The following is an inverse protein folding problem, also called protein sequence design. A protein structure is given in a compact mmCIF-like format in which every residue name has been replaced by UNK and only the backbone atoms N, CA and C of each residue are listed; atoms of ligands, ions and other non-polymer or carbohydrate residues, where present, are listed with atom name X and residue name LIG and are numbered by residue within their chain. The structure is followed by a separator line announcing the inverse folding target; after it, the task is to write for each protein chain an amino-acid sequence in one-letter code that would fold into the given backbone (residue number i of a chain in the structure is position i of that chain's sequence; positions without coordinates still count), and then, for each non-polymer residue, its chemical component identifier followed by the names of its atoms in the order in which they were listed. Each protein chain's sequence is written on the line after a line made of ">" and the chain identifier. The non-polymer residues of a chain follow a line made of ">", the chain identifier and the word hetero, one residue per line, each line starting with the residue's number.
data_IF_862316492919
#
_entry.id   IF_862316492919
#
_cell.length_a   1.000
_cell.length_b   1.000
_cell.length_c   1.000
_cell.angle_alpha   90.00
_cell.angle_beta   90.00
_cell.angle_gamma   90.00
#
_symmetry.space_group_name_H-M   'P 1'
#
loop_
_entity.id
_entity.type
_entity.pdbx_description
1 polymer ?
#
# COMPACT_ATOMS: atom_id res chain seq x y z
N UNK A 1 -34.99 -22.93 72.60
CA UNK A 1 -34.43 -21.16 73.01
C UNK A 1 -34.33 -21.03 71.36
N UNK A 2 -35.22 -20.06 70.94
CA UNK A 2 -35.37 -18.79 70.48
C UNK A 2 -34.13 -17.94 70.75
N UNK A 3 -33.81 -17.05 69.61
CA UNK A 3 -34.71 -15.70 69.44
C UNK A 3 -34.22 -15.94 67.79
N UNK A 4 -35.39 -15.78 67.45
CA UNK A 4 -35.79 -15.29 66.74
C UNK A 4 -35.61 -13.32 66.36
N UNK A 5 -34.50 -12.93 65.27
CA UNK A 5 -35.00 -11.23 65.09
C UNK A 5 -35.24 -11.63 63.10
N UNK A 6 -36.39 -10.76 62.54
CA UNK A 6 -36.94 -10.50 61.86
C UNK A 6 -36.26 -8.59 61.45
N UNK A 7 -35.83 -8.52 60.36
CA UNK A 7 -35.81 -7.26 59.74
C UNK A 7 -35.86 -7.37 58.25
N UNK A 8 -37.51 -6.94 57.87
CA UNK A 8 -37.87 -6.84 56.11
C UNK A 8 -37.12 -5.49 56.08
N UNK A 9 -36.74 -5.16 54.74
CA UNK A 9 -36.94 -4.09 53.76
C UNK A 9 -35.72 -3.92 52.81
N UNK A 10 -36.65 -4.34 51.09
CA UNK A 10 -37.35 -4.16 50.21
C UNK A 10 -36.32 -3.15 49.52
N UNK A 11 -36.95 -3.71 48.15
CA UNK A 11 -36.81 -3.15 46.41
C UNK A 11 -35.65 -2.63 46.15
N UNK A 12 -35.05 -3.71 45.03
CA UNK A 12 -34.62 -3.57 43.57
C UNK A 12 -34.35 -2.74 43.04
N UNK A 13 -33.40 -2.35 42.73
CA UNK A 13 -33.05 -1.76 41.61
C UNK A 13 -31.81 -2.18 40.53
N UNK A 14 -32.40 -2.16 39.29
CA UNK A 14 -31.57 -2.96 37.61
C UNK A 14 -30.82 -1.94 37.55
N UNK A 15 -29.90 -2.48 37.46
CA UNK A 15 -28.33 -1.49 36.58
C UNK A 15 -27.10 -2.28 36.42
N UNK A 16 -27.67 -2.94 35.52
CA UNK A 16 -26.42 -3.99 34.19
C UNK A 16 -25.37 -3.18 34.18
N UNK A 17 -24.29 -2.54 34.34
CA UNK A 17 -23.08 -2.27 33.66
C UNK A 17 -22.48 -2.94 33.48
N UNK A 18 -22.58 -3.80 32.69
CA UNK A 18 -20.63 -4.58 31.85
C UNK A 18 -19.76 -3.77 31.97
N UNK A 19 -18.89 -3.74 32.84
CA UNK A 19 -17.59 -3.13 32.53
C UNK A 19 -16.64 -4.23 31.29
N UNK A 20 -17.24 -3.43 30.22
CA UNK A 20 -16.68 -3.96 28.92
C UNK A 20 -15.30 -3.76 29.30
N UNK A 21 -14.39 -5.10 29.34
CA UNK A 21 -12.88 -5.49 29.29
C UNK A 21 -12.66 -4.71 27.59
N UNK A 22 -12.03 -3.87 27.74
CA UNK A 22 -11.86 -3.68 25.96
C UNK A 22 -10.59 -4.71 25.95
N UNK A 23 -10.80 -5.91 25.39
CA UNK A 23 -9.32 -6.42 24.61
C UNK A 23 -8.85 -5.66 23.79
N UNK A 24 -8.52 -4.06 24.02
CA UNK A 24 -6.66 -4.38 23.03
C UNK A 24 -6.47 -5.35 22.12
N UNK A 25 -6.44 -6.10 21.27
CA UNK A 25 -5.71 -6.86 20.34
C UNK A 25 -4.59 -5.95 19.89
N UNK A 26 -3.34 -5.99 19.93
CA UNK A 26 -2.28 -5.81 18.92
C UNK A 26 -2.86 -5.84 18.09
N UNK A 27 -3.17 -4.69 17.22
CA UNK A 27 -3.60 -4.86 15.42
C UNK A 27 -2.15 -4.39 15.12
N UNK A 28 -2.00 -5.78 14.13
CA UNK A 28 -0.85 -5.89 13.51
C UNK A 28 -1.46 -4.82 12.28
N UNK A 29 -0.60 -4.22 11.81
CA UNK A 29 -1.38 -3.26 10.37
C UNK A 29 -1.71 -4.29 9.32
N UNK A 30 -3.43 -4.28 8.82
CA UNK A 30 -4.02 -5.11 7.76
C UNK A 30 -3.30 -4.94 6.37
N UNK A 31 -2.70 -5.83 6.19
CA UNK A 31 -2.35 -5.33 4.34
C UNK A 31 -2.94 -4.30 3.53
N UNK A 32 -2.13 -3.72 2.79
CA UNK A 32 -3.20 -2.94 2.39
C UNK A 32 -3.62 -3.50 1.04
N UNK A 33 -5.13 -3.16 0.56
CA UNK A 33 -5.53 -3.98 -0.24
C UNK A 33 -6.64 -3.06 -0.96
N UNK A 34 -7.02 -3.74 -2.39
CA UNK A 34 -7.90 -3.19 -3.50
C UNK A 34 -8.74 -4.26 -4.44
N UNK A 35 -9.75 -3.84 -4.71
CA UNK A 35 -10.55 -4.93 -4.95
C UNK A 35 -10.48 -6.64 -4.57
N UNK A 36 -10.54 -6.17 -2.96
CA UNK A 36 -10.94 -7.31 -2.20
C UNK A 36 -9.36 -8.47 -2.23
N UNK A 37 -8.21 -7.76 -2.93
CA UNK A 37 -6.97 -8.62 -2.95
C UNK A 37 -5.83 -7.96 -2.45
N UNK A 38 -4.86 -8.37 -1.66
CA UNK A 38 -4.37 -7.91 -1.08
C UNK A 38 -2.64 -7.19 -1.87
N UNK A 39 -2.03 -6.92 -1.07
CA UNK A 39 -0.81 -5.83 -1.74
C UNK A 39 0.13 -7.23 -2.53
N UNK A 40 0.01 -8.40 -1.44
CA UNK A 40 0.94 -9.45 -1.71
C UNK A 40 0.56 -9.97 -2.87
N UNK A 41 -0.65 -10.31 -3.42
CA UNK A 41 -1.44 -10.83 -4.41
C UNK A 41 -1.38 -9.91 -5.63
N UNK A 42 -1.20 -8.80 -5.60
CA UNK A 42 -0.55 -8.00 -6.80
C UNK A 42 0.75 -7.81 -7.00
N UNK A 43 1.59 -7.84 -5.80
CA UNK A 43 2.90 -7.49 -6.59
C UNK A 43 3.30 -9.22 -7.21
N UNK A 44 2.49 -10.58 -6.83
CA UNK A 44 2.52 -11.60 -7.77
C UNK A 44 2.23 -11.40 -8.98
N UNK A 45 0.94 -10.41 -9.31
CA UNK A 45 0.87 -10.41 -10.84
C UNK A 45 1.51 -9.56 -11.15
N UNK A 46 2.47 -8.92 -10.57
CA UNK A 46 3.63 -8.19 -11.25
C UNK A 46 4.33 -8.99 -12.20
N UNK A 47 4.06 -10.21 -12.35
CA UNK A 47 5.20 -11.44 -12.55
C UNK A 47 4.21 -11.95 -13.88
N UNK A 48 2.79 -11.33 -13.64
CA UNK A 48 1.99 -12.56 -14.52
C UNK A 48 2.33 -12.42 -16.16
N UNK A 49 2.09 -13.78 -16.78
CA UNK A 49 2.45 -13.80 -18.18
C UNK A 49 2.17 -12.99 -18.92
N UNK A 50 0.82 -12.32 -19.21
CA UNK A 50 -0.09 -11.32 -19.36
C UNK A 50 0.46 -10.32 -19.54
N UNK A 51 0.81 -9.30 -20.51
CA UNK A 51 1.28 -7.77 -20.12
C UNK A 51 0.08 -6.94 -19.19
N UNK A 52 -1.52 -7.22 -19.36
CA UNK A 52 -2.74 -6.78 -18.85
C UNK A 52 -2.82 -7.29 -17.56
N UNK A 53 -2.22 -8.30 -16.94
CA UNK A 53 -2.20 -8.99 -15.83
C UNK A 53 -1.10 -8.12 -14.91
N UNK A 54 -0.15 -7.83 -15.72
CA UNK A 54 1.26 -6.67 -15.18
C UNK A 54 0.45 -5.58 -14.95
N UNK A 55 -0.04 -4.89 -15.70
CA UNK A 55 -0.43 -3.62 -15.91
C UNK A 55 -1.41 -3.39 -14.82
N UNK A 56 -2.66 -4.09 -14.75
CA UNK A 56 -3.32 -4.29 -13.74
C UNK A 56 -3.29 -3.90 -12.10
N UNK A 57 -2.19 -5.07 -12.30
CA UNK A 57 -1.15 -5.03 -11.06
C UNK A 57 -0.26 -3.73 -10.36
N UNK A 58 0.13 -3.05 -11.40
CA UNK A 58 0.90 -2.00 -11.03
C UNK A 58 -0.34 -0.69 -10.91
N UNK A 59 -1.27 -0.42 -11.68
CA UNK A 59 -2.61 0.40 -11.42
C UNK A 59 -3.30 0.05 -9.80
N UNK A 60 -3.36 -1.38 -9.60
CA UNK A 60 -3.86 -1.49 -8.19
C UNK A 60 -2.87 -1.05 -7.07
N UNK A 61 -1.48 -1.34 -7.33
CA UNK A 61 -0.61 -0.77 -6.51
C UNK A 61 -0.27 0.61 -6.20
N UNK A 62 -0.79 1.12 -7.67
CA UNK A 62 -0.52 2.64 -7.22
C UNK A 62 -1.75 3.27 -6.57
N UNK A 63 -3.03 3.05 -6.80
CA UNK A 63 -3.68 2.97 -6.04
C UNK A 63 -4.05 3.26 -4.49
N UNK A 64 -2.98 2.14 -4.21
CA UNK A 64 -2.89 2.45 -2.54
C UNK A 64 -1.64 3.08 -2.20
N UNK A 65 -0.85 4.23 -3.01
CA UNK A 65 -0.21 4.95 -2.87
C UNK A 65 1.08 4.90 -1.71
N UNK A 66 0.99 5.49 -0.62
CA UNK A 66 2.43 5.19 0.11
C UNK A 66 2.22 4.07 1.07
N UNK A 67 1.08 3.57 1.44
CA UNK A 67 0.73 1.88 1.84
C UNK A 67 1.52 0.77 1.31
N UNK A 68 1.67 1.51 0.14
CA UNK A 68 2.17 0.06 -1.04
C UNK A 68 3.76 -0.04 -1.30
N UNK A 69 4.51 0.62 -0.35
CA UNK A 69 5.86 0.68 -0.12
C UNK A 69 6.83 -0.71 -0.51
N UNK A 70 6.10 -1.57 0.40
CA UNK A 70 6.21 -2.90 0.25
C UNK A 70 6.75 -3.58 -0.85
N UNK A 71 5.88 -3.46 -2.26
CA UNK A 71 5.92 -3.57 -3.60
C UNK A 71 7.24 -2.95 -4.27
N UNK A 72 7.75 -1.61 -3.57
CA UNK A 72 9.38 -0.99 -3.93
C UNK A 72 9.94 -2.19 -4.48
N UNK A 73 10.34 -3.21 -4.29
CA UNK A 73 11.44 -3.79 -5.05
C UNK A 73 11.17 -4.69 -6.27
N UNK A 74 9.80 -5.08 -5.98
CA UNK A 74 9.19 -5.99 -7.60
C UNK A 74 8.98 -4.55 -8.55
N UNK A 75 8.46 -3.70 -8.00
CA UNK A 75 8.37 -2.51 -9.18
C UNK A 75 8.90 -2.43 -9.90
N UNK A 76 10.46 -2.21 -8.89
CA UNK A 76 11.58 -1.62 -9.62
C UNK A 76 12.11 -2.93 -10.52
N UNK A 77 11.61 -4.25 -10.31
CA UNK A 77 12.13 -5.49 -11.55
C UNK A 77 10.93 -5.12 -12.94
N UNK A 78 10.11 -4.65 -12.26
CA UNK A 78 9.18 -4.66 -13.53
C UNK A 78 9.15 -3.32 -14.39
N UNK A 79 10.11 -2.14 -13.82
CA UNK A 79 10.39 -0.99 -14.53
C UNK A 79 11.43 -1.83 -16.15
N UNK A 80 11.87 -2.99 -16.30
CA UNK A 80 12.75 -4.06 -16.96
C UNK A 80 11.50 -4.47 -17.54
N UNK A 81 10.41 -4.46 -17.62
CA UNK A 81 9.32 -5.18 -18.91
C UNK A 81 10.06 -4.77 -20.25
N UNK A 82 9.96 -5.97 -21.10
CA UNK A 82 10.05 -5.87 -22.17
C UNK A 82 9.04 -4.98 -23.06
N UNK A 83 7.67 -4.92 -22.41
CA UNK A 83 6.69 -3.81 -23.17
C UNK A 83 6.29 -2.81 -22.34
N UNK A 84 6.88 -1.70 -23.43
CA UNK A 84 6.86 -0.31 -23.18
C UNK A 84 5.68 -0.08 -21.95
N UNK A 85 4.07 -0.64 -22.43
CA UNK A 85 2.91 -0.23 -21.84
C UNK A 85 3.03 -0.93 -20.53
N UNK A 86 3.85 -1.64 -20.06
CA UNK A 86 4.00 -2.33 -18.77
C UNK A 86 4.54 -1.35 -18.19
N UNK A 87 5.72 -0.87 -18.66
CA UNK A 87 6.70 -0.03 -17.76
C UNK A 87 6.05 1.25 -17.13
N UNK A 88 4.77 2.02 -18.23
CA UNK A 88 4.80 3.25 -18.03
C UNK A 88 3.50 3.30 -16.40
N UNK A 89 2.85 2.39 -16.23
CA UNK A 89 1.90 1.78 -14.95
C UNK A 89 2.71 1.50 -13.80
N UNK A 90 4.25 1.12 -13.99
CA UNK A 90 4.82 0.56 -13.13
C UNK A 90 5.62 1.98 -12.39
N UNK A 91 6.08 2.84 -13.04
CA UNK A 91 6.20 4.05 -12.88
C UNK A 91 5.71 5.65 -12.27
N UNK A 92 4.32 5.21 -13.03
CA UNK A 92 3.18 5.85 -11.87
C UNK A 92 2.94 4.67 -10.40
N UNK A 93 2.71 3.76 -10.37
CA UNK A 93 3.14 3.27 -8.78
C UNK A 93 3.83 3.55 -7.81
N UNK A 94 5.25 3.65 -8.59
CA UNK A 94 6.46 4.49 -7.78
C UNK A 94 6.51 6.09 -7.64
N UNK A 95 5.89 6.60 -8.45
CA UNK A 95 5.30 7.91 -8.23
C UNK A 95 3.89 8.30 -7.13
N UNK A 96 3.19 7.62 -7.15
CA UNK A 96 2.03 7.58 -6.03
C UNK A 96 2.27 7.20 -4.66
N UNK A 97 3.55 6.03 -4.70
CA UNK A 97 4.03 5.50 -3.68
C UNK A 97 5.17 6.55 -3.12
N UNK A 98 5.95 7.36 -4.08
CA UNK A 98 6.09 8.56 -3.07
C UNK A 98 7.70 8.48 -2.51
N UNK A 99 8.34 9.05 -1.23
CA UNK A 99 9.86 9.32 -1.24
C UNK A 99 9.87 7.92 -0.88
N UNK A 100 9.03 6.98 -0.19
CA UNK A 100 9.08 5.30 0.13
C UNK A 100 9.79 4.33 -1.11
N UNK A 101 9.60 4.49 -2.31
CA UNK A 101 10.38 4.83 -3.56
C UNK A 101 11.78 4.83 -4.23
N UNK A 102 12.51 5.55 -2.97
CA UNK A 102 13.94 6.15 -3.50
C UNK A 102 14.71 5.32 -3.53
N UNK A 103 14.35 3.89 -3.12
CA UNK A 103 15.37 2.95 -4.14
C UNK A 103 15.26 2.85 -5.81
N UNK A 104 14.28 3.27 -5.96
CA UNK A 104 13.97 3.11 -7.63
C UNK A 104 14.78 4.29 -8.59
N UNK A 105 15.40 5.33 -7.47
CA UNK A 105 15.82 6.40 -8.54
C UNK A 105 16.77 5.83 -9.76
N UNK A 106 18.08 5.44 -8.86
CA UNK A 106 19.07 4.92 -10.65
C UNK A 106 18.36 4.15 -11.29
N UNK A 107 17.26 3.52 -11.56
CA UNK A 107 16.78 2.82 -12.31
C UNK A 107 15.87 3.34 -13.51
N UNK A 108 14.95 4.56 -12.36
CA UNK A 108 14.18 5.42 -13.49
C UNK A 108 15.37 6.63 -14.12
N UNK A 109 16.19 7.16 -13.69
CA UNK A 109 17.22 7.71 -14.33
C UNK A 109 17.94 7.12 -15.60
N UNK A 110 18.27 5.63 -15.50
CA UNK A 110 18.85 4.75 -16.55
C UNK A 110 17.06 5.03 -17.26
N UNK A 111 16.07 4.61 -16.96
CA UNK A 111 14.88 4.18 -17.69
C UNK A 111 14.51 5.44 -18.67
N UNK A 112 15.04 6.90 -17.79
CA UNK A 112 14.46 8.38 -18.81
C UNK A 112 15.44 8.26 -20.19
N UNK A 113 16.95 8.00 -19.91
CA UNK A 113 17.44 8.10 -21.20
C UNK A 113 17.51 7.27 -22.24
N UNK A 114 17.06 5.68 -22.21
CA UNK A 114 16.77 4.88 -22.72
C UNK A 114 16.01 4.48 -23.03
N UNK A 115 14.75 4.88 -23.09
CA UNK A 115 13.83 4.35 -23.31
C UNK A 115 12.90 5.59 -24.50
N UNK A 116 12.58 4.92 -25.76
CA UNK A 116 12.69 5.92 -27.08
C UNK A 116 11.27 6.51 -26.63
N UNK A 117 10.32 6.07 -25.69
CA UNK A 117 8.88 6.96 -25.91
C UNK A 117 8.87 7.96 -24.97
N UNK A 118 8.86 9.27 -25.36
CA UNK A 118 9.04 10.74 -24.61
C UNK A 118 7.84 10.56 -23.99
N UNK A 119 6.95 10.12 -24.37
CA UNK A 119 5.80 10.17 -23.17
C UNK A 119 6.57 9.22 -21.89
N UNK A 120 6.81 8.01 -21.99
CA UNK A 120 7.33 7.21 -20.89
C UNK A 120 8.94 7.78 -20.32
N UNK A 121 9.23 8.12 -20.61
CA UNK A 121 10.94 9.04 -20.44
C UNK A 121 10.01 10.21 -19.66
N UNK A 122 9.49 10.92 -20.18
CA UNK A 122 8.40 12.29 -18.82
C UNK A 122 8.17 11.72 -17.72
N UNK A 123 7.23 10.53 -18.01
CA UNK A 123 6.83 9.40 -17.03
C UNK A 123 8.02 9.46 -15.44
N UNK A 124 9.09 9.18 -16.37
CA UNK A 124 10.07 9.16 -15.11
C UNK A 124 10.65 10.11 -14.61
N UNK A 125 10.59 10.87 -15.30
CA UNK A 125 11.50 12.49 -14.97
C UNK A 125 9.78 12.92 -13.65
N UNK A 126 9.01 12.64 -14.00
CA UNK A 126 7.72 13.10 -12.99
C UNK A 126 8.07 12.36 -11.52
N UNK A 127 8.27 11.27 -11.86
CA UNK A 127 8.30 9.76 -10.84
C UNK A 127 9.41 10.60 -10.09
N UNK A 128 10.33 10.74 -10.43
CA UNK A 128 11.79 11.14 -9.91
C UNK A 128 11.47 12.74 -9.05
N UNK A 129 10.84 13.80 -9.69
CA UNK A 129 10.40 14.93 -8.68
C UNK A 129 9.32 14.07 -7.94
N UNK A 130 8.36 13.64 -7.60
CA UNK A 130 8.13 13.23 -6.52
C UNK A 130 8.98 12.25 -5.49
N UNK A 131 9.38 11.46 -5.69
CA UNK A 131 10.31 10.26 -4.93
C UNK A 131 11.49 11.11 -4.46
N UNK A 132 12.25 11.55 -4.99
CA UNK A 132 13.15 12.44 -4.98
C UNK A 132 13.17 13.77 -5.77
N UNK A 133 12.68 15.21 -5.60
CA UNK A 133 13.19 16.05 -6.27
C UNK A 133 14.77 16.66 -6.26
N UNK A 134 15.37 16.16 -5.47
CA UNK A 134 16.98 16.52 -5.77
C UNK A 134 17.94 15.61 -6.91
N UNK A 135 17.19 14.59 -7.11
CA UNK A 135 17.85 13.65 -8.39
C UNK A 135 17.34 13.94 -9.50
N UNK A 136 16.24 14.93 -9.63
CA UNK A 136 16.13 15.31 -11.46
C UNK A 136 17.29 15.82 -12.00
N UNK A 137 17.80 15.59 -13.00
CA UNK A 137 18.88 16.19 -13.77
C UNK A 137 18.27 17.78 -14.04
N UNK A 138 18.88 18.78 -14.24
CA UNK A 138 19.52 19.70 -14.66
C UNK A 138 18.72 19.95 -16.24
N UNK A 139 18.05 20.47 -16.82
CA UNK A 139 17.79 20.82 -18.46
C UNK A 139 19.00 21.36 -19.01
#
# INVERSE_FOLDING_TARGET
>A
MLHRILATAAVIILGSIGVASAQTTPATPKEPESEGRTLTQWIKDLKGLAPQTRNAAAYEIAGMGPAAAAAVPALIEALDDQIAAVRFPVTVALMEIGPAAKAAVPRLLVMMDEEINDEIAASARRALRHIDPSAVPAR
#
